data_IF_648514923280
#
_entry.id   IF_648514923280
#
_cell.length_a   1.000
_cell.length_b   1.000
_cell.length_c   1.000
_cell.angle_alpha   90.00
_cell.angle_beta   90.00
_cell.angle_gamma   90.00
#
_symmetry.space_group_name_H-M   'P 1'
#
loop_
_entity.id
_entity.type
_entity.pdbx_description
1 polymer ?
#
# COMPACT_ATOMS: atom_id res chain seq x y z
N UNK A 1 12.51 -33.60 19.75
CA UNK A 1 12.64 -32.78 21.05
C UNK A 1 12.92 -31.75 20.70
N UNK A 2 11.19 -31.77 21.47
CA UNK A 2 10.20 -30.05 20.94
C UNK A 2 11.10 -29.26 22.21
N UNK A 3 11.84 -28.14 22.00
CA UNK A 3 12.33 -26.68 22.21
C UNK A 3 11.20 -26.11 22.64
N UNK A 4 9.86 -25.99 22.73
CA UNK A 4 8.99 -25.01 22.94
C UNK A 4 7.98 -25.32 23.96
N UNK A 5 8.34 -26.69 24.79
CA UNK A 5 7.01 -26.83 25.61
C UNK A 5 6.68 -26.53 26.94
N UNK A 6 7.37 -25.40 26.81
CA UNK A 6 7.41 -23.71 28.26
C UNK A 6 7.13 -22.75 27.36
N UNK A 7 5.91 -21.94 26.91
CA UNK A 7 5.69 -21.01 26.60
C UNK A 7 6.25 -19.78 27.97
N UNK A 8 7.64 -19.69 27.92
CA UNK A 8 8.26 -18.73 28.94
C UNK A 8 7.73 -17.17 28.40
N UNK A 9 7.71 -16.39 29.27
CA UNK A 9 7.86 -14.84 28.55
C UNK A 9 8.99 -14.46 27.95
N UNK A 10 10.08 -15.75 27.44
CA UNK A 10 10.76 -15.03 26.63
C UNK A 10 10.17 -15.74 25.28
N UNK A 11 9.14 -15.93 24.97
CA UNK A 11 8.85 -16.61 23.21
C UNK A 11 7.87 -14.92 23.27
N UNK A 12 7.57 -14.36 23.99
CA UNK A 12 6.26 -13.20 23.62
C UNK A 12 7.33 -12.23 23.39
N UNK A 13 8.54 -12.05 24.50
CA UNK A 13 9.65 -10.91 24.45
C UNK A 13 10.85 -11.30 23.27
N UNK A 14 10.82 -12.27 22.31
CA UNK A 14 11.30 -13.10 21.19
C UNK A 14 10.17 -12.50 20.06
N UNK A 15 8.90 -13.00 19.83
CA UNK A 15 8.11 -12.60 18.99
C UNK A 15 7.97 -11.11 19.12
N UNK A 16 8.22 -10.46 20.00
CA UNK A 16 8.19 -8.68 19.83
C UNK A 16 9.30 -8.04 18.96
N UNK A 17 10.72 -8.71 19.51
CA UNK A 17 12.23 -8.78 18.86
C UNK A 17 11.91 -8.76 17.35
N UNK A 18 11.67 -10.07 17.05
CA UNK A 18 11.39 -10.53 15.85
C UNK A 18 10.65 -9.35 14.77
N UNK A 19 8.97 -9.30 15.22
CA UNK A 19 8.62 -8.38 14.53
C UNK A 19 9.32 -7.19 14.33
N UNK A 20 9.81 -6.60 15.36
CA UNK A 20 10.73 -5.11 15.55
C UNK A 20 12.11 -5.29 14.15
N UNK A 21 12.39 -6.65 14.22
CA UNK A 21 13.49 -6.38 13.41
C UNK A 21 13.41 -6.75 12.01
N UNK A 22 12.40 -8.00 12.29
CA UNK A 22 11.55 -8.17 10.58
C UNK A 22 11.21 -6.61 10.05
N UNK A 23 10.65 -6.00 10.78
CA UNK A 23 9.67 -4.47 10.64
C UNK A 23 10.85 -3.44 9.62
N UNK A 24 11.94 -3.50 10.56
CA UNK A 24 13.44 -2.50 9.77
C UNK A 24 13.78 -3.60 8.71
N UNK A 25 13.83 -4.81 8.82
CA UNK A 25 14.69 -5.55 7.49
C UNK A 25 13.72 -5.41 6.40
N UNK A 26 12.54 -5.66 6.31
CA UNK A 26 11.34 -5.80 5.57
C UNK A 26 11.12 -3.84 4.41
N UNK A 27 11.07 -3.26 5.61
CA UNK A 27 11.12 -1.55 5.09
C UNK A 27 12.43 -1.31 4.46
N UNK A 28 13.53 -2.02 5.04
CA UNK A 28 14.97 -1.25 4.19
C UNK A 28 14.53 -1.78 2.97
N UNK A 29 14.54 -3.37 2.64
CA UNK A 29 14.69 -3.97 1.82
C UNK A 29 13.50 -3.37 0.56
N UNK A 30 12.57 -3.16 0.79
CA UNK A 30 12.02 -2.43 0.24
C UNK A 30 12.03 -0.74 -0.41
N UNK A 31 13.04 -0.47 0.34
CA UNK A 31 13.72 1.20 0.17
C UNK A 31 14.58 1.19 -0.82
N UNK A 32 15.65 -0.06 -0.45
CA UNK A 32 16.43 -0.32 -1.94
C UNK A 32 16.06 -1.55 -3.16
N UNK A 33 14.54 -1.75 -3.12
CA UNK A 33 13.28 -2.09 -4.12
C UNK A 33 14.48 -3.70 -3.92
N UNK A 34 14.98 -4.35 -2.93
CA UNK A 34 14.95 -6.02 -3.13
C UNK A 34 13.72 -6.22 -2.64
N UNK A 35 12.63 -6.61 -3.42
CA UNK A 35 11.36 -7.63 -3.22
C UNK A 35 11.40 -8.27 -3.12
N UNK A 36 12.65 -9.16 -3.22
CA UNK A 36 12.62 -10.85 -3.01
C UNK A 36 13.07 -11.31 -1.60
N UNK A 37 14.06 -10.24 -1.33
CA UNK A 37 14.40 -10.37 0.30
C UNK A 37 13.33 -9.89 0.81
N UNK A 38 12.73 -8.62 0.66
CA UNK A 38 11.10 -8.25 1.42
C UNK A 38 10.52 -9.26 2.00
N UNK A 39 9.75 -9.92 0.24
CA UNK A 39 8.91 -10.89 0.65
C UNK A 39 9.25 -11.89 1.74
N UNK A 40 10.41 -13.00 1.13
CA UNK A 40 10.86 -13.74 2.23
C UNK A 40 10.86 -13.30 3.50
N UNK A 41 11.74 -12.06 4.24
CA UNK A 41 11.18 -11.92 5.52
C UNK A 41 9.68 -11.76 6.23
N UNK A 42 8.63 -11.10 5.08
CA UNK A 42 7.47 -10.98 5.40
C UNK A 42 7.01 -12.67 5.52
N UNK A 43 7.32 -13.44 4.60
CA UNK A 43 6.76 -14.57 5.00
C UNK A 43 7.48 -15.20 5.79
N UNK A 44 8.55 -15.47 6.33
CA UNK A 44 9.04 -15.89 7.36
C UNK A 44 8.32 -15.28 8.59
N UNK A 45 8.56 -13.79 8.51
CA UNK A 45 7.78 -13.58 9.77
C UNK A 45 6.11 -14.11 10.18
N UNK A 46 5.50 -14.27 9.20
CA UNK A 46 4.51 -14.75 9.07
C UNK A 46 4.12 -16.34 9.32
N UNK A 47 5.08 -17.36 9.08
CA UNK A 47 5.38 -18.73 9.10
C UNK A 47 5.27 -18.30 10.69
N UNK A 48 6.27 -18.44 10.90
CA UNK A 48 6.79 -18.09 12.85
C UNK A 48 5.16 -17.24 13.53
N UNK A 49 4.59 -16.11 13.33
CA UNK A 49 3.19 -15.87 14.38
C UNK A 49 2.33 -17.00 13.77
N UNK A 50 2.07 -17.83 12.24
CA UNK A 50 1.25 -18.36 12.52
C UNK A 50 1.63 -19.92 13.50
N UNK A 51 2.74 -20.22 13.77
CA UNK A 51 3.30 -21.31 14.40
C UNK A 51 3.35 -21.00 15.89
N UNK A 52 3.28 -20.02 16.14
CA UNK A 52 2.86 -19.50 17.77
C UNK A 52 1.90 -19.21 18.19
N UNK A 53 0.61 -19.23 16.97
CA UNK A 53 -0.76 -19.06 17.38
C UNK A 53 -1.63 -20.97 17.10
N UNK A 54 -1.03 -21.67 16.47
CA UNK A 54 -1.10 -22.89 17.14
C UNK A 54 -0.75 -23.27 18.20
N UNK A 55 0.28 -23.24 18.51
CA UNK A 55 1.08 -23.73 20.00
C UNK A 55 0.23 -23.03 20.63
N UNK A 56 -0.11 -21.25 21.11
CA UNK A 56 -1.41 -20.86 22.03
C UNK A 56 -2.27 -21.69 22.15
N UNK A 57 -3.15 -21.79 21.13
CA UNK A 57 -4.26 -22.23 21.13
C UNK A 57 -4.30 -23.51 21.49
N UNK A 58 -3.22 -24.34 20.94
CA UNK A 58 -3.33 -25.74 21.90
C UNK A 58 -2.62 -25.53 23.82
N UNK A 59 -1.90 -24.90 23.95
CA UNK A 59 -1.91 -24.63 25.60
C UNK A 59 -3.53 -24.40 26.17
N UNK A 60 -3.64 -23.72 25.37
CA UNK A 60 -5.13 -22.86 26.17
C UNK A 60 -6.38 -24.14 26.06
N UNK A 61 -6.19 -24.95 24.93
CA UNK A 61 -7.29 -26.00 24.73
C UNK A 61 -7.02 -27.37 26.53
N UNK A 62 -5.72 -26.88 26.73
CA UNK A 62 -5.00 -27.60 27.57
C UNK A 62 -5.13 -27.32 29.03
N UNK A 63 -5.47 -26.14 29.19
CA UNK A 63 -5.66 -25.27 30.19
C UNK A 63 -4.78 -25.10 31.11
N UNK A 64 -3.54 -24.89 30.45
CA UNK A 64 -2.00 -24.97 31.12
C UNK A 64 -1.62 -23.68 30.96
N UNK A 65 -2.57 -22.51 30.45
CA UNK A 65 -1.98 -21.00 30.14
C UNK A 65 -2.28 -20.42 31.75
N UNK A 66 -1.36 -19.39 32.51
CA UNK A 66 -1.18 -18.45 32.91
C UNK A 66 -2.22 -17.27 32.67
N UNK A 67 -3.34 -16.68 33.76
CA UNK A 67 -4.58 -15.74 32.78
C UNK A 67 -3.79 -14.40 32.80
N UNK A 68 -2.77 -14.48 31.92
CA UNK A 68 -2.22 -13.20 31.61
C UNK A 68 -2.47 -12.51 30.35
N UNK A 69 -3.41 -11.25 30.63
CA UNK A 69 -3.96 -10.97 29.59
C UNK A 69 -3.72 -9.73 28.39
N UNK A 70 -2.07 -9.74 29.28
CA UNK A 70 -1.14 -8.67 27.94
C UNK A 70 -0.55 -9.69 26.99
N UNK A 71 -0.35 -10.72 27.01
CA UNK A 71 -0.25 -11.75 25.73
C UNK A 71 -0.59 -11.89 24.63
N UNK A 72 -2.21 -11.39 24.66
CA UNK A 72 -2.80 -11.17 23.82
C UNK A 72 -2.47 -9.97 23.29
N UNK A 73 -2.62 -8.99 23.44
CA UNK A 73 -2.73 -7.77 22.83
C UNK A 73 -1.05 -7.24 22.29
N UNK A 74 -0.18 -8.02 22.80
CA UNK A 74 0.92 -8.09 22.08
C UNK A 74 1.35 -8.88 20.80
N UNK A 75 1.00 -9.97 20.83
CA UNK A 75 0.84 -10.95 19.52
C UNK A 75 -0.77 -10.01 18.91
N UNK A 76 -1.81 -9.69 19.05
CA UNK A 76 -2.56 -8.83 18.42
C UNK A 76 -1.42 -7.36 17.34
N UNK A 77 -0.89 -6.72 18.11
CA UNK A 77 -0.05 -5.71 17.43
C UNK A 77 0.99 -6.40 16.64
N UNK A 78 1.50 -7.33 16.69
CA UNK A 78 2.38 -8.19 15.57
C UNK A 78 2.22 -8.31 14.65
N UNK A 79 0.70 -9.13 14.64
CA UNK A 79 -0.13 -9.82 13.35
C UNK A 79 -0.61 -8.07 12.69
N UNK A 80 -0.83 -7.32 13.72
CA UNK A 80 -1.46 -5.92 12.56
C UNK A 80 -0.22 -4.84 12.21
N UNK A 81 0.97 -5.08 12.29
CA UNK A 81 2.69 -5.11 11.90
C UNK A 81 2.61 -6.03 10.37
N UNK A 82 2.43 -7.29 10.78
CA UNK A 82 2.97 -8.12 9.35
C UNK A 82 1.50 -7.57 8.23
N UNK A 83 0.45 -7.20 8.85
CA UNK A 83 -0.48 -6.98 7.95
C UNK A 83 -0.46 -5.65 7.45
N UNK A 84 0.11 -4.86 7.79
CA UNK A 84 0.92 -3.63 6.77
C UNK A 84 2.19 -3.61 6.46
N UNK A 85 2.67 -4.64 6.88
CA UNK A 85 4.14 -5.09 5.83
C UNK A 85 3.65 -5.60 4.67
N UNK A 86 2.50 -6.86 4.64
CA UNK A 86 2.42 -7.35 3.17
C UNK A 86 1.74 -6.15 2.17
N UNK A 87 0.92 -5.08 3.28
CA UNK A 87 -0.03 -4.58 2.32
C UNK A 87 1.24 -3.47 1.38
N UNK A 88 2.15 -3.10 2.47
CA UNK A 88 3.10 -2.16 2.07
C UNK A 88 4.32 -2.69 0.79
N UNK A 89 4.21 -3.80 0.79
CA UNK A 89 4.90 -4.63 -0.32
C UNK A 89 4.57 -4.67 -1.39
N UNK A 90 3.08 -5.55 -1.16
CA UNK A 90 2.31 -4.90 -2.44
C UNK A 90 2.35 -3.98 -3.68
N UNK A 91 1.68 -2.59 -2.72
CA UNK A 91 1.88 -1.15 -2.95
C UNK A 91 3.27 -0.52 -3.88
N UNK A 92 4.12 -1.08 -3.31
CA UNK A 92 5.49 -0.58 -3.70
C UNK A 92 6.06 -1.19 -4.71
N UNK A 93 5.79 -2.57 -4.46
CA UNK A 93 5.80 -3.74 -6.11
C UNK A 93 4.69 -2.95 -7.49
N UNK A 94 3.66 -2.71 -7.18
CA UNK A 94 2.76 -2.05 -7.88
C UNK A 94 3.15 -0.96 -8.30
N UNK A 95 3.79 0.19 -7.70
CA UNK A 95 4.65 1.57 -8.29
C UNK A 95 5.52 0.98 -8.95
N UNK A 96 6.59 0.47 -8.43
CA UNK A 96 7.98 0.37 -9.03
C UNK A 96 7.63 -0.27 -10.24
N UNK A 97 6.50 -1.38 -10.20
CA UNK A 97 6.09 -1.87 -11.91
C UNK A 97 5.59 -0.58 -12.48
N UNK A 98 4.74 0.15 -12.02
CA UNK A 98 4.26 1.29 -12.72
C UNK A 98 5.22 2.30 -13.52
N UNK A 99 6.22 2.28 -12.43
CA UNK A 99 7.44 3.34 -12.98
C UNK A 99 8.70 2.54 -14.04
N UNK A 100 8.72 0.87 -13.86
CA UNK A 100 9.54 0.05 -14.65
C UNK A 100 8.52 0.12 -16.30
N UNK A 101 7.41 -0.08 -16.16
CA UNK A 101 6.62 -0.12 -17.40
C UNK A 101 6.79 1.30 -18.02
N UNK A 102 6.91 2.25 -17.73
CA UNK A 102 6.28 3.94 -17.91
C UNK A 102 8.27 4.16 -18.87
N UNK A 103 9.02 3.74 -18.36
CA UNK A 103 10.40 4.07 -18.74
C UNK A 103 10.74 3.17 -19.82
N UNK A 104 10.39 2.08 -19.90
CA UNK A 104 10.65 1.44 -20.96
C UNK A 104 9.52 1.45 -22.44
N UNK A 105 8.16 2.20 -22.15
CA UNK A 105 7.58 2.84 -23.16
C UNK A 105 8.47 4.25 -24.16
N UNK A 106 8.92 4.81 -22.75
CA UNK A 106 9.99 6.04 -23.10
C UNK A 106 11.50 5.99 -24.36
N UNK A 107 11.81 5.09 -23.50
CA UNK A 107 12.80 4.87 -24.18
C UNK A 107 12.65 3.42 -25.55
N UNK A 108 11.54 3.22 -26.10
CA UNK A 108 11.56 2.32 -27.92
C UNK A 108 11.14 3.97 -28.65
N UNK A 109 10.65 4.89 -27.93
CA UNK A 109 10.39 5.41 -28.95
C UNK A 109 11.67 6.47 -29.69
N UNK A 110 12.67 6.36 -29.33
CA UNK A 110 14.37 6.71 -29.12
C UNK A 110 14.93 5.84 -30.36
N UNK A 111 14.60 6.43 -31.34
CA UNK A 111 15.51 5.62 -32.87
C UNK A 111 17.63 5.79 -32.18
N UNK A 112 17.68 4.15 -32.20
CA UNK A 112 19.17 4.09 -32.26
C UNK A 112 20.12 4.99 -31.98
N UNK A 113 20.71 5.81 -31.28
CA UNK A 113 22.10 6.46 -30.69
C UNK A 113 22.60 6.19 -29.98
N UNK A 114 23.80 4.76 -30.31
CA UNK A 114 24.87 4.13 -29.49
C UNK A 114 25.32 5.55 -28.54
N UNK A 115 24.89 5.45 -27.57
CA UNK A 115 25.54 6.05 -26.07
C UNK A 115 25.17 5.44 -25.48
N UNK A 116 25.74 4.78 -24.41
CA UNK A 116 25.85 3.82 -23.27
C UNK A 116 25.16 4.74 -21.93
N UNK A 117 23.33 4.66 -21.83
CA UNK A 117 23.47 5.20 -21.00
C UNK A 117 22.62 3.90 -20.16
N UNK A 118 23.53 3.20 -19.18
CA UNK A 118 22.97 1.99 -18.56
C UNK A 118 22.15 2.87 -17.39
N UNK A 119 20.83 2.63 -17.50
CA UNK A 119 19.91 3.48 -16.45
C UNK A 119 18.66 2.57 -16.41
N UNK A 120 18.65 1.31 -16.54
CA UNK A 120 17.58 0.27 -16.08
C UNK A 120 17.53 1.04 -14.44
N UNK A 121 16.57 0.60 -14.35
CA UNK A 121 16.16 0.12 -12.70
C UNK A 121 16.07 -1.15 -12.50
N UNK A 122 17.13 -1.40 -13.00
CA UNK A 122 17.27 -3.08 -12.57
C UNK A 122 17.46 -3.36 -11.19
N UNK A 123 16.08 -4.26 -10.62
CA UNK A 123 16.57 -4.51 -9.08
C UNK A 123 17.94 -4.70 -8.95
N UNK A 124 18.60 -4.25 -7.68
CA UNK A 124 19.93 -4.62 -7.57
C UNK A 124 20.34 -5.68 -7.19
N UNK A 125 19.84 -6.97 -8.10
CA UNK A 125 20.24 -8.05 -7.72
C UNK A 125 21.84 -7.98 -7.51
N UNK A 126 22.60 -7.36 -7.29
CA UNK A 126 24.37 -7.90 -6.87
C UNK A 126 24.94 -7.38 -5.81
N UNK A 127 23.95 -7.59 -5.16
CA UNK A 127 24.21 -7.77 -3.07
C UNK A 127 23.99 -9.15 -2.98
N UNK A 128 24.53 -10.12 -2.21
CA UNK A 128 24.35 -11.00 -1.25
C UNK A 128 23.04 -11.01 -0.97
N UNK A 129 21.98 -12.09 -0.98
CA UNK A 129 20.69 -12.82 -0.44
C UNK A 129 20.86 -12.03 1.21
N UNK A 130 20.35 -11.15 1.29
CA UNK A 130 20.52 -10.62 2.77
C UNK A 130 19.09 -11.63 3.77
N UNK A 131 19.39 -13.20 3.45
CA UNK A 131 18.49 -14.16 3.58
C UNK A 131 19.06 -14.63 4.90
N UNK A 132 18.21 -15.08 5.53
CA UNK A 132 18.22 -16.05 7.10
C UNK A 132 19.35 -17.34 6.42
N UNK A 133 19.80 -17.74 7.25
CA UNK A 133 20.45 -19.19 6.82
C UNK A 133 19.67 -19.64 7.51
N UNK A 134 18.48 -20.06 8.26
CA UNK A 134 17.78 -20.97 8.83
C UNK A 134 17.75 -22.50 8.26
N UNK A 135 18.33 -23.55 8.16
CA UNK A 135 18.04 -24.91 7.49
C UNK A 135 16.44 -24.88 7.02
N UNK A 136 16.23 -25.12 5.46
CA UNK A 136 14.88 -25.31 5.18
C UNK A 136 13.92 -24.44 5.14
N UNK A 137 14.39 -22.88 5.43
CA UNK A 137 13.48 -21.94 5.66
C UNK A 137 12.73 -21.65 4.14
N UNK A 138 13.53 -21.79 3.33
CA UNK A 138 12.85 -21.44 1.71
C UNK A 138 11.68 -22.77 1.71
N UNK A 139 11.62 -23.72 2.20
CA UNK A 139 10.59 -24.84 2.37
C UNK A 139 9.84 -24.41 2.63
N UNK A 140 9.78 -24.00 4.15
CA UNK A 140 8.65 -23.61 5.32
C UNK A 140 7.60 -22.61 4.41
N UNK A 141 8.45 -21.58 4.10
CA UNK A 141 7.93 -20.27 3.86
C UNK A 141 7.04 -20.16 2.65
N UNK A 142 7.61 -21.52 1.71
CA UNK A 142 7.31 -21.41 0.10
C UNK A 142 5.87 -20.95 -0.26
N UNK A 143 4.85 -21.45 0.34
CA UNK A 143 3.43 -21.70 0.20
C UNK A 143 2.54 -20.13 0.75
N UNK A 144 3.80 -19.40 1.65
CA UNK A 144 3.09 -17.99 2.14
C UNK A 144 3.85 -16.66 1.13
N UNK A 145 4.94 -17.46 0.20
CA UNK A 145 6.00 -16.61 -0.75
C UNK A 145 5.38 -16.19 -1.44
N UNK A 146 5.32 -17.81 -2.09
CA UNK A 146 4.05 -17.83 -3.95
C UNK A 146 2.84 -17.15 -3.72
N UNK A 147 2.03 -16.50 -2.92
CA UNK A 147 0.96 -15.79 -2.91
C UNK A 147 1.45 -14.76 -3.41
N UNK A 148 2.27 -14.27 -3.58
CA UNK A 148 2.56 -12.61 -4.20
C UNK A 148 3.66 -13.14 -4.92
N UNK A 149 3.93 -12.53 -6.27
CA UNK A 149 5.08 -12.16 -7.18
C UNK A 149 6.21 -11.49 -6.52
N UNK A 150 7.54 -11.47 -6.37
CA UNK A 150 8.66 -10.17 -6.11
C UNK A 150 9.20 -9.68 -7.90
N UNK A 151 8.96 -10.16 -8.46
CA UNK A 151 9.44 -9.87 -9.59
C UNK A 151 8.16 -8.65 -9.77
N UNK A 152 8.95 -7.13 -10.98
CA UNK A 152 7.97 -6.63 -11.54
C UNK A 152 7.13 -7.18 -12.47
N UNK A 153 5.73 -6.54 -12.89
CA UNK A 153 5.41 -6.51 -13.71
C UNK A 153 5.27 -5.49 -14.75
N UNK A 154 4.93 -6.48 -15.73
CA UNK A 154 4.06 -5.32 -16.92
C UNK A 154 2.83 -5.60 -17.41
N UNK A 155 1.88 -6.59 -17.20
CA UNK A 155 0.64 -6.66 -17.53
C UNK A 155 -0.19 -6.58 -16.46
N UNK A 156 -1.74 -6.25 -16.83
CA UNK A 156 -2.71 -6.13 -16.25
C UNK A 156 -2.96 -7.47 -15.25
N UNK A 157 -2.75 -8.97 -15.99
CA UNK A 157 -3.16 -9.90 -14.97
C UNK A 157 -2.75 -9.88 -13.72
N UNK A 158 -1.08 -9.87 -13.82
CA UNK A 158 0.05 -9.97 -12.58
C UNK A 158 -0.31 -8.73 -11.99
N UNK A 159 -0.36 -7.60 -12.47
CA UNK A 159 -0.81 -6.71 -11.54
C UNK A 159 -1.96 -6.24 -10.71
N UNK A 160 -3.14 -6.95 -11.35
CA UNK A 160 -4.58 -7.09 -10.50
C UNK A 160 -4.51 -8.19 -9.18
N UNK A 161 -3.27 -9.48 -9.85
CA UNK A 161 -2.71 -10.52 -8.37
C UNK A 161 -2.36 -9.52 -7.73
N UNK A 162 -1.48 -9.03 -7.53
CA UNK A 162 -0.65 -7.85 -6.65
C UNK A 162 -2.09 -6.92 -6.07
N UNK A 163 -2.77 -6.46 -6.86
CA UNK A 163 -3.81 -5.46 -6.57
C UNK A 163 -4.77 -6.64 -5.29
N UNK A 164 -5.40 -6.88 -5.55
CA UNK A 164 -5.97 -8.31 -4.83
C UNK A 164 -5.46 -8.09 -3.59
N UNK A 165 -4.65 -9.38 -3.37
CA UNK A 165 -3.51 -9.37 -2.79
C UNK A 165 -2.97 -8.30 -1.53
N UNK A 166 -3.01 -6.78 -1.91
CA UNK A 166 -2.37 -5.71 -1.40
C UNK A 166 -3.65 -5.62 -0.72
N UNK A 167 -4.78 -5.53 -1.39
CA UNK A 167 -6.05 -4.52 -0.87
C UNK A 167 -6.72 -5.81 0.34
N UNK A 168 -6.53 -7.05 0.27
CA UNK A 168 -6.93 -8.01 1.57
C UNK A 168 -6.72 -7.47 2.84
N UNK A 169 -5.09 -7.28 2.70
CA UNK A 169 -4.25 -6.69 3.60
C UNK A 169 -4.66 -5.42 4.28
N UNK A 170 -5.04 -3.95 3.38
CA UNK A 170 -5.64 -3.04 3.82
C UNK A 170 -6.93 -3.32 4.28
N UNK A 171 -7.66 -3.75 4.02
CA UNK A 171 -8.89 -4.27 4.40
C UNK A 171 -9.20 -4.58 5.93
N UNK A 172 -8.45 -5.48 5.79
CA UNK A 172 -8.08 -6.11 6.95
C UNK A 172 -7.62 -4.96 8.30
N UNK A 173 -6.18 -4.15 8.20
CA UNK A 173 -6.20 -3.32 9.02
C UNK A 173 -7.30 -1.94 9.33
N UNK A 174 -7.92 -1.71 7.90
CA UNK A 174 -9.23 -0.56 8.26
C UNK A 174 -10.60 -1.52 9.10
N UNK A 175 -10.46 -2.76 8.57
CA UNK A 175 -11.65 -3.52 10.25
C UNK A 175 -10.95 -3.65 11.69
N UNK A 176 -9.67 -3.76 11.27
CA UNK A 176 -8.95 -3.44 12.83
C UNK A 176 -8.84 -1.97 13.84
N UNK A 177 -8.72 -1.17 12.73
CA UNK A 177 -8.99 0.13 13.00
C UNK A 177 -10.06 0.42 13.78
N UNK A 178 -11.54 -0.33 12.95
CA UNK A 178 -12.52 0.50 13.13
C UNK A 178 -12.86 -0.46 14.27
N UNK A 179 -12.81 -1.32 14.71
CA UNK A 179 -13.20 -2.17 15.59
C UNK A 179 -12.29 -1.36 16.97
N UNK A 180 -11.28 -0.78 16.84
CA UNK A 180 -10.84 0.14 18.16
C UNK A 180 -11.40 1.69 18.24
N UNK A 181 -12.32 1.87 17.29
CA UNK A 181 -12.78 3.37 17.27
C UNK A 181 -11.57 4.49 16.64
N UNK A 182 -10.57 3.92 16.16
CA UNK A 182 -9.10 4.56 15.81
C UNK A 182 -9.55 5.04 14.27
N UNK A 183 -10.71 5.95 14.14
CA UNK A 183 -10.51 7.25 12.91
C UNK A 183 -9.35 7.23 12.45
N UNK A 184 -8.17 7.66 12.73
CA UNK A 184 -7.07 8.05 12.85
C UNK A 184 -6.38 6.98 11.65
N UNK A 185 -6.01 6.21 12.99
CA UNK A 185 -5.58 5.16 11.86
C UNK A 185 -6.13 4.32 10.79
N UNK A 186 -7.77 4.57 11.00
CA UNK A 186 -8.40 4.03 9.30
C UNK A 186 -8.18 5.17 8.46
N UNK A 187 -7.43 6.14 8.30
CA UNK A 187 -7.22 7.13 7.29
C UNK A 187 -6.22 6.75 6.34
N UNK A 188 -5.14 6.17 7.02
CA UNK A 188 -4.20 5.68 6.08
C UNK A 188 -4.29 4.40 5.28
N UNK A 189 -4.02 3.13 5.73
CA UNK A 189 -4.67 1.98 5.15
C UNK A 189 -6.19 2.38 3.94
N UNK A 190 -7.04 3.26 4.76
CA UNK A 190 -8.15 3.78 3.53
C UNK A 190 -7.51 4.16 2.07
N UNK A 191 -6.61 5.16 2.86
CA UNK A 191 -6.18 5.96 1.34
C UNK A 191 -5.02 5.25 0.43
N UNK A 192 -4.51 4.46 1.16
CA UNK A 192 -3.33 3.78 0.64
C UNK A 192 -4.19 2.66 -0.60
N UNK A 193 -5.26 2.23 0.08
CA UNK A 193 -6.13 1.37 -1.27
C UNK A 193 -6.67 2.40 -2.41
N UNK A 194 -6.48 3.36 -2.03
CA UNK A 194 -6.81 4.64 -3.36
C UNK A 194 -5.79 4.90 -4.32
N UNK A 195 -4.34 4.71 -3.21
CA UNK A 195 -2.81 4.64 -4.09
C UNK A 195 -2.87 3.69 -5.10
N UNK A 196 -2.97 2.11 -4.30
CA UNK A 196 -3.14 1.23 -5.09
C UNK A 196 -3.95 0.98 -6.21
N UNK A 197 -5.15 1.67 -6.08
CA UNK A 197 -5.95 1.55 -7.46
C UNK A 197 -5.07 2.42 -8.43
N UNK A 198 -4.22 3.82 -8.01
CA UNK A 198 -3.67 4.56 -8.95
C UNK A 198 -2.65 3.57 -10.07
N UNK A 199 -2.15 2.62 -9.05
CA UNK A 199 -0.93 2.19 -9.51
C UNK A 199 -1.47 1.09 -10.80
N UNK A 200 -2.57 0.93 -10.49
CA UNK A 200 -2.95 -0.79 -11.01
C UNK A 200 -3.62 0.08 -12.07
N UNK A 201 -4.48 1.27 -12.51
CA UNK A 201 -4.60 1.54 -13.70
C UNK A 201 -3.83 2.26 -14.85
N UNK A 202 -2.52 2.12 -14.54
CA UNK A 202 -1.42 2.59 -15.29
C UNK A 202 -1.04 1.07 -16.24
N UNK A 203 -1.77 0.04 -15.95
CA UNK A 203 -1.41 -1.82 -16.49
C UNK A 203 -3.42 -1.23 -17.27
N UNK A 204 -4.28 -1.11 -17.39
CA UNK A 204 -5.50 -1.10 -18.06
C UNK A 204 -5.49 -0.18 -19.12
N UNK A 205 -5.54 -0.95 -20.09
CA UNK A 205 -5.61 -0.39 -21.90
C UNK A 205 -6.54 0.24 -22.12
N UNK A 206 -7.81 -0.08 -21.82
CA UNK A 206 -8.99 0.25 -22.14
C UNK A 206 -9.40 1.62 -21.13
N UNK A 207 -9.38 2.70 -21.77
CA UNK A 207 -9.47 4.05 -21.52
C UNK A 207 -10.93 4.48 -20.87
N UNK A 208 -12.14 3.54 -20.88
CA UNK A 208 -13.12 3.85 -19.84
C UNK A 208 -13.50 3.43 -18.66
N UNK A 209 -12.36 2.13 -19.03
CA UNK A 209 -12.00 1.38 -17.69
C UNK A 209 -11.43 2.33 -16.84
N UNK A 210 -10.44 3.31 -17.28
CA UNK A 210 -9.12 3.96 -16.60
C UNK A 210 -10.38 5.21 -15.96
N UNK A 211 -11.18 5.95 -16.92
CA UNK A 211 -11.80 6.65 -16.12
C UNK A 211 -12.81 5.92 -14.96
N UNK A 212 -13.69 4.70 -15.25
CA UNK A 212 -14.23 4.28 -14.22
C UNK A 212 -13.47 4.05 -12.94
N UNK A 213 -12.08 3.75 -12.71
CA UNK A 213 -11.35 3.38 -11.88
C UNK A 213 -10.91 5.19 -11.15
N UNK A 214 -10.76 5.86 -11.94
CA UNK A 214 -10.64 7.60 -11.48
C UNK A 214 -12.20 7.85 -10.71
N UNK A 215 -13.02 7.67 -11.61
CA UNK A 215 -14.55 7.98 -10.78
C UNK A 215 -14.83 6.89 -8.98
N UNK A 216 -14.08 6.24 -9.13
CA UNK A 216 -13.80 5.26 -8.02
C UNK A 216 -12.96 5.41 -7.11
N UNK A 217 -11.55 6.09 -7.52
CA UNK A 217 -10.87 6.78 -6.75
C UNK A 217 -11.46 7.79 -5.80
N UNK A 218 -11.97 8.81 -6.70
CA UNK A 218 -12.40 9.85 -6.00
C UNK A 218 -13.58 9.35 -5.48
N UNK A 219 -14.58 9.32 -5.53
CA UNK A 219 -15.68 8.29 -4.62
C UNK A 219 -14.87 7.72 -2.83
N UNK A 220 -13.91 6.73 -3.04
CA UNK A 220 -13.20 6.38 -1.87
C UNK A 220 -12.68 7.61 -1.11
N UNK A 221 -12.02 9.02 -1.90
CA UNK A 221 -11.07 10.11 -1.52
C UNK A 221 -12.57 10.44 -0.46
N UNK A 222 -13.53 10.67 -0.71
CA UNK A 222 -14.80 11.39 -0.13
C UNK A 222 -14.93 10.40 0.66
N UNK A 223 -15.74 9.23 0.30
CA UNK A 223 -16.11 8.32 1.56
C UNK A 223 -15.12 8.57 3.26
N UNK A 224 -13.56 8.69 2.57
CA UNK A 224 -12.56 8.99 4.49
C UNK A 224 -12.91 10.27 4.33
N UNK A 225 -12.92 11.19 3.63
CA UNK A 225 -13.11 12.65 4.07
C UNK A 225 -14.28 12.70 4.58
N UNK A 226 -15.24 12.55 4.49
CA UNK A 226 -16.86 12.75 5.39
C UNK A 226 -16.07 11.56 6.62
N UNK A 227 -16.16 10.33 6.38
CA UNK A 227 -15.81 9.72 7.40
C UNK A 227 -14.80 10.42 8.77
N UNK A 228 -14.08 10.34 8.13
CA UNK A 228 -12.69 11.26 9.27
C UNK A 228 -12.77 12.69 9.74
N UNK A 229 -13.84 13.12 9.31
CA UNK A 229 -14.34 14.59 9.25
C UNK A 229 -14.06 15.22 11.06
N UNK A 230 -12.86 16.03 11.07
CA UNK A 230 -12.03 16.57 12.55
C UNK A 230 -11.45 15.71 13.02
N UNK A 231 -11.36 14.88 12.44
CA UNK A 231 -10.23 14.07 13.38
C UNK A 231 -8.55 13.91 11.69
N UNK A 232 -8.80 13.48 10.52
CA UNK A 232 -7.76 13.98 9.65
C UNK A 232 -7.14 15.42 10.01
N UNK A 233 -5.65 15.02 9.92
CA UNK A 233 -4.84 16.21 10.07
C UNK A 233 -4.68 16.66 8.83
N UNK A 234 -4.77 18.22 8.63
CA UNK A 234 -4.55 19.13 7.37
C UNK A 234 -3.74 18.72 6.18
N UNK A 235 -2.71 18.30 7.24
CA UNK A 235 -1.80 17.80 5.60
C UNK A 235 -1.86 16.19 5.58
N UNK A 236 -2.71 15.47 5.56
CA UNK A 236 -3.18 14.68 5.00
C UNK A 236 -4.93 14.99 4.43
N UNK A 237 -5.63 15.64 4.58
CA UNK A 237 -6.60 16.33 3.88
C UNK A 237 -6.18 16.78 2.27
N UNK A 238 -4.62 17.44 2.62
CA UNK A 238 -4.03 17.97 1.63
C UNK A 238 -3.76 17.32 0.00
N UNK A 239 -3.17 15.79 0.76
CA UNK A 239 -3.12 14.53 -0.33
C UNK A 239 -4.50 14.50 -0.76
N UNK A 240 -5.50 14.34 -0.39
CA UNK A 240 -6.87 13.79 -0.57
C UNK A 240 -6.94 15.03 -1.75
N UNK A 241 -7.45 16.24 -1.36
CA UNK A 241 -7.41 17.08 -2.42
C UNK A 241 -6.84 17.36 -3.52
N UNK A 242 -5.41 17.24 -3.55
CA UNK A 242 -4.26 17.03 -4.67
C UNK A 242 -4.87 15.96 -5.33
N UNK A 243 -5.15 14.30 -4.81
CA UNK A 243 -4.77 13.50 -5.68
C UNK A 243 -6.77 13.31 -5.79
N UNK A 244 -7.78 14.23 -5.60
CA UNK A 244 -9.12 14.37 -6.55
C UNK A 244 -9.22 14.95 -7.40
N UNK A 245 -8.38 16.45 -7.76
CA UNK A 245 -8.13 17.31 -8.35
C UNK A 245 -7.47 16.65 -9.76
N UNK A 246 -6.35 16.08 -9.46
CA UNK A 246 -5.32 15.61 -10.52
C UNK A 246 -6.53 14.25 -11.48
N UNK A 247 -7.28 13.47 -10.27
CA UNK A 247 -7.84 12.15 -11.31
C UNK A 247 -9.60 13.12 -11.78
N UNK A 248 -10.08 14.05 -10.96
CA UNK A 248 -11.09 14.90 -12.30
C UNK A 248 -10.00 15.17 -13.73
N UNK A 249 -8.90 16.01 -13.49
CA UNK A 249 -8.42 16.32 -14.64
C UNK A 249 -7.81 15.17 -15.48
N UNK A 250 -7.70 13.96 -15.35
CA UNK A 250 -7.25 12.87 -15.71
C UNK A 250 -8.98 12.49 -16.25
N UNK A 251 -9.84 12.53 -16.02
CA UNK A 251 -11.19 11.85 -16.14
C UNK A 251 -11.27 13.15 -17.58
N UNK A 252 -11.02 14.20 -17.36
CA UNK A 252 -11.69 15.31 -18.35
C UNK A 252 -11.06 14.96 -19.46
N UNK A 253 -9.58 14.99 -19.66
CA UNK A 253 -8.68 14.41 -20.59
C UNK A 253 -9.21 13.69 -21.35
N UNK A 254 -9.30 12.41 -20.46
CA UNK A 254 -9.28 10.67 -21.15
C UNK A 254 -11.15 11.12 -22.03
N UNK A 255 -11.91 12.34 -21.75
CA UNK A 255 -12.94 12.48 -22.14
C UNK A 255 -13.29 12.72 -23.28
N UNK A 256 -12.21 13.89 -23.48
CA UNK A 256 -12.47 14.75 -24.31
C UNK A 256 -11.41 14.24 -25.50
N UNK A 257 -10.04 13.29 -25.21
CA UNK A 257 -9.66 12.31 -26.27
C UNK A 257 -10.75 11.18 -26.72
N UNK A 258 -11.43 10.57 -25.99
CA UNK A 258 -12.75 9.43 -26.40
C UNK A 258 -13.86 10.25 -27.03
N UNK A 259 -13.37 11.28 -26.98
CA UNK A 259 -14.89 12.24 -28.35
C UNK A 259 -14.07 12.48 -29.45
N UNK A 260 -13.18 12.83 -29.10
CA UNK A 260 -12.13 13.05 -30.74
C UNK A 260 -12.08 11.46 -31.53
N UNK A 261 -11.28 10.70 -31.16
CA UNK A 261 -10.98 9.54 -31.67
C UNK A 261 -12.86 8.79 -32.04
N UNK A 262 -13.67 9.07 -31.28
CA UNK A 262 -14.86 8.80 -31.76
C UNK A 262 -15.69 9.68 -32.60
N UNK A 263 -14.84 10.77 -33.16
CA UNK A 263 -15.57 12.26 -33.88
C UNK A 263 -17.22 12.10 -33.71
N UNK A 264 -17.22 12.40 -32.15
CA UNK A 264 -18.10 13.31 -31.04
C UNK A 264 -17.78 14.53 -31.08
N UNK A 265 -18.88 15.75 -31.00
CA UNK A 265 -18.94 16.99 -30.91
C UNK A 265 -18.47 17.32 -29.70
N UNK A 266 -18.16 18.19 -29.15
CA UNK A 266 -17.46 18.74 -27.81
C UNK A 266 -19.25 18.96 -27.50
N UNK A 267 -20.24 19.26 -27.91
CA UNK A 267 -21.57 19.59 -26.88
C UNK A 267 -22.22 18.29 -27.07
N UNK A 268 -21.76 17.13 -26.77
CA UNK A 268 -22.27 15.85 -26.80
C UNK A 268 -21.54 15.74 -25.10
N UNK A 269 -20.80 15.80 -25.39
CA UNK A 269 -19.47 15.64 -23.82
C UNK A 269 -19.85 16.54 -22.90
N UNK A 270 -19.75 17.85 -23.46
CA UNK A 270 -19.82 19.28 -22.79
C UNK A 270 -20.57 19.33 -20.83
N UNK A 271 -21.66 18.84 -20.76
CA UNK A 271 -22.32 18.60 -19.71
C UNK A 271 -21.45 17.95 -18.44
N UNK A 272 -20.95 16.74 -18.68
CA UNK A 272 -20.30 16.01 -18.11
C UNK A 272 -18.93 16.60 -17.75
N UNK A 273 -17.68 16.78 -19.01
CA UNK A 273 -16.87 17.36 -18.68
C UNK A 273 -17.39 18.76 -18.00
N UNK A 274 -18.09 20.02 -17.98
CA UNK A 274 -18.45 21.04 -17.05
C UNK A 274 -18.42 20.61 -15.14
N UNK A 275 -18.87 19.15 -15.01
CA UNK A 275 -19.23 19.19 -13.87
C UNK A 275 -18.39 18.78 -13.67
N UNK A 276 -17.32 17.73 -14.26
CA UNK A 276 -15.67 17.46 -13.97
C UNK A 276 -14.65 18.83 -13.21
N UNK A 277 -14.74 19.59 -14.60
CA UNK A 277 -14.42 21.07 -14.28
C UNK A 277 -14.59 22.02 -12.83
N UNK A 278 -16.22 21.28 -12.68
CA UNK A 278 -16.22 22.23 -11.44
C UNK A 278 -15.90 21.59 -10.15
N UNK A 279 -15.42 20.67 -9.86
CA UNK A 279 -15.18 19.69 -8.91
C UNK A 279 -13.55 19.56 -8.89
N UNK A 280 -12.94 19.71 -10.20
CA UNK A 280 -11.46 20.25 -9.96
C UNK A 280 -11.28 21.49 -9.30
N UNK A 281 -12.02 22.30 -9.94
CA UNK A 281 -12.34 23.98 -8.60
C UNK A 281 -12.45 23.62 -7.46
N UNK A 282 -13.50 23.00 -6.88
CA UNK A 282 -13.69 22.69 -6.10
C UNK A 282 -12.98 22.25 -4.78
N UNK A 283 -12.31 21.19 -5.37
CA UNK A 283 -11.22 20.34 -4.64
C UNK A 283 -9.64 21.07 -4.67
N UNK A 284 -9.08 21.97 -5.46
CA UNK A 284 -8.74 23.27 -5.19
C UNK A 284 -8.55 23.65 -4.63
N UNK A 285 -9.81 24.40 -4.41
CA UNK A 285 -10.22 25.75 -3.29
C UNK A 285 -10.12 24.34 -2.02
N UNK A 286 -10.55 23.69 -1.62
CA UNK A 286 -10.60 22.84 -0.33
C UNK A 286 -8.92 22.65 0.08
N UNK A 287 -8.27 22.31 -1.27
CA UNK A 287 -6.63 22.36 -0.82
C UNK A 287 -6.16 23.48 -0.15
N UNK A 288 -6.98 24.55 -0.94
CA UNK A 288 -6.11 26.28 -0.48
C UNK A 288 -6.62 26.43 1.09
N UNK A 289 -7.50 26.34 1.16
CA UNK A 289 -8.46 26.25 3.17
C UNK A 289 -7.72 25.22 3.47
N UNK A 290 -7.52 24.31 3.42
CA UNK A 290 -6.51 23.19 4.00
C UNK A 290 -5.16 23.64 4.56
N UNK A 291 -4.88 24.20 3.43
CA UNK A 291 -2.91 24.43 3.58
C UNK A 291 -3.04 26.25 4.43
N UNK A 292 -3.90 26.69 4.44
CA UNK A 292 -4.05 27.85 5.24
C UNK A 292 -3.94 27.91 6.46
N UNK A 293 -5.14 26.29 6.88
CA UNK A 293 -5.25 26.16 8.03
C UNK A 293 -3.42 25.29 8.91
N UNK A 294 -3.02 24.75 8.23
CA UNK A 294 -2.07 24.10 8.43
C UNK A 294 -0.92 25.39 8.83
N UNK A 295 -0.76 26.08 7.75
CA UNK A 295 0.22 26.82 7.90
C UNK A 295 0.12 27.86 9.46
N UNK A 296 -1.46 28.11 9.57
CA UNK A 296 -1.90 29.00 10.90
C UNK A 296 -1.33 28.10 11.87
N UNK A 297 -1.75 26.68 11.88
CA UNK A 297 -1.00 25.66 13.12
C UNK A 297 0.38 25.85 13.52
N UNK A 298 1.10 25.47 12.34
CA UNK A 298 2.38 25.85 12.49
C UNK A 298 3.12 26.66 12.77
N UNK A 299 2.76 27.73 12.34
CA UNK A 299 3.24 29.72 13.49
C UNK A 299 2.64 29.48 14.76
N UNK A 300 1.46 28.75 15.03
CA UNK A 300 1.41 29.08 16.39
C UNK A 300 2.36 27.94 17.25
N UNK A 301 2.55 27.16 16.69
CA UNK A 301 3.79 25.59 17.35
C UNK A 301 4.94 26.57 17.93
N UNK A 302 5.19 27.40 16.43
CA UNK A 302 6.35 28.24 16.78
C UNK A 302 6.83 29.50 17.35
N UNK A 303 6.04 29.88 17.94
CA UNK A 303 5.46 31.25 19.02
C UNK A 303 5.43 30.36 20.10
N UNK A 304 5.48 29.19 20.61
CA UNK A 304 5.53 28.46 21.68
C UNK A 304 6.69 27.69 22.07
N UNK A 305 7.36 28.34 21.87
CA UNK A 305 8.67 27.31 21.61
C UNK A 305 10.03 28.50 22.15
#
# INVERSE_FOLDING_TARGET
MNRWTIMSTTVLTEGVTWTNITTAFYSYCLHEKRFSDARNYLAATQYILDEYEKEFNATKEANSLPEDKNIDTEYYDLRVHLDQGWAKYGSALLLHSKYNLSYSQKSGTKKADTSRSTSSIEPKESAEPLTFNWENVDERIKDIASQVTDKYVSNLKDAKAIFVHTTKWYEKNKACCMEAGDMFSYTFPAYNVTLTYKYLECFQPERNMRIKMHKRRVQMLNDIIVFTKGYAPYAVLLKFYMDMFISYGAIIDMMMENAEIAGKPFTEIQPEVLEYVKHCVESWEKYNIAKDKLTKVKSTMNILK
#
